data_IF_432832851285
#
_entry.id   IF_432832851285
#
_cell.length_a   1.000
_cell.length_b   1.000
_cell.length_c   1.000
_cell.angle_alpha   90.00
_cell.angle_beta   90.00
_cell.angle_gamma   90.00
#
_symmetry.space_group_name_H-M   'P 1'
#
loop_
_entity.id
_entity.type
_entity.pdbx_description
1 polymer ?
#
# COMPACT_ATOMS: atom_id res chain seq x y z
N UNK A 1 -19.79 -17.87 -21.48
CA UNK A 1 -18.62 -18.21 -21.43
C UNK A 1 -17.45 -17.11 -21.26
N UNK A 2 -17.86 -16.15 -21.98
CA UNK A 2 -17.25 -14.99 -21.31
C UNK A 2 -16.54 -14.57 -19.47
N UNK A 3 -17.70 -15.04 -19.13
CA UNK A 3 -17.85 -14.52 -17.82
C UNK A 3 -16.53 -15.09 -17.11
N UNK A 4 -17.13 -16.69 -17.00
CA UNK A 4 -15.77 -17.66 -16.20
C UNK A 4 -14.21 -17.36 -16.34
N UNK A 5 -14.01 -16.90 -17.95
CA UNK A 5 -12.69 -16.72 -18.48
C UNK A 5 -11.88 -15.62 -17.90
N UNK A 6 -13.08 -14.34 -17.49
CA UNK A 6 -12.32 -13.51 -16.86
C UNK A 6 -12.33 -13.57 -14.95
N UNK A 7 -12.73 -14.59 -14.70
CA UNK A 7 -12.74 -14.73 -13.44
C UNK A 7 -11.54 -15.80 -12.95
N UNK A 8 -11.02 -16.43 -14.10
CA UNK A 8 -9.83 -17.23 -13.77
C UNK A 8 -8.63 -16.20 -14.35
N UNK A 9 -9.12 -15.57 -15.32
CA UNK A 9 -7.69 -14.79 -15.60
C UNK A 9 -7.58 -13.46 -14.26
N UNK A 10 -8.63 -12.76 -13.78
CA UNK A 10 -8.29 -11.59 -12.52
C UNK A 10 -8.19 -12.90 -11.57
N UNK A 11 -8.29 -14.40 -11.36
CA UNK A 11 -7.76 -14.77 -10.32
C UNK A 11 -6.05 -15.58 -10.35
N UNK A 12 -6.24 -15.59 -11.41
CA UNK A 12 -4.78 -16.23 -12.19
C UNK A 12 -3.69 -14.73 -11.71
N UNK A 13 -3.99 -13.93 -11.93
CA UNK A 13 -3.02 -12.05 -12.00
C UNK A 13 -3.09 -12.16 -10.42
N UNK A 14 -4.04 -12.58 -9.71
CA UNK A 14 -4.64 -11.92 -8.04
C UNK A 14 -3.45 -13.08 -7.69
N UNK A 15 -3.72 -14.44 -7.51
CA UNK A 15 -2.87 -15.36 -7.21
C UNK A 15 -1.54 -15.25 -7.38
N UNK A 16 -1.08 -14.93 -8.29
CA UNK A 16 0.13 -14.70 -8.65
C UNK A 16 1.03 -13.36 -8.30
N UNK A 17 0.30 -12.30 -8.86
CA UNK A 17 0.55 -11.17 -8.51
C UNK A 17 0.47 -10.66 -6.50
N UNK A 18 -0.24 -11.68 -5.65
CA UNK A 18 -0.41 -11.46 -4.63
C UNK A 18 0.73 -11.95 -3.81
N UNK A 19 2.06 -12.64 -4.17
CA UNK A 19 3.51 -12.68 -3.52
C UNK A 19 4.37 -11.88 -3.23
N UNK A 20 3.59 -10.89 -4.46
CA UNK A 20 4.57 -9.16 -4.58
C UNK A 20 3.79 -8.03 -3.79
N UNK A 21 2.78 -8.12 -4.22
CA UNK A 21 1.81 -7.05 -3.61
C UNK A 21 1.29 -6.97 -2.26
N UNK A 22 1.26 -8.45 -1.12
CA UNK A 22 0.98 -8.49 0.12
C UNK A 22 2.61 -7.97 0.55
N UNK A 23 3.40 -8.49 0.43
CA UNK A 23 5.01 -8.13 1.52
C UNK A 23 5.11 -6.76 1.28
N UNK A 24 5.11 -6.54 0.44
CA UNK A 24 5.49 -4.51 0.23
C UNK A 24 4.28 -3.80 0.27
N UNK A 25 2.89 -4.37 0.38
CA UNK A 25 1.59 -3.92 1.40
C UNK A 25 2.37 -3.78 2.93
N UNK A 26 2.87 -5.02 3.68
CA UNK A 26 3.04 -4.89 4.67
C UNK A 26 4.73 -4.32 4.92
N UNK A 27 5.02 -4.13 4.65
CA UNK A 27 6.58 -3.33 4.70
C UNK A 27 6.55 -1.78 4.37
N UNK A 28 5.50 -1.30 3.73
CA UNK A 28 4.90 0.12 3.47
C UNK A 28 4.18 0.84 4.76
N UNK A 29 2.84 -0.71 5.33
CA UNK A 29 2.45 -0.29 6.32
C UNK A 29 2.98 0.08 7.47
N UNK A 30 4.03 -0.82 7.56
CA UNK A 30 5.04 -0.83 8.50
C UNK A 30 5.95 0.38 8.85
N UNK A 31 6.37 0.85 7.81
CA UNK A 31 7.27 2.43 7.70
C UNK A 31 6.31 3.11 7.82
N UNK A 32 4.69 3.21 7.32
CA UNK A 32 3.83 4.49 7.53
C UNK A 32 3.86 4.42 9.21
N UNK A 33 3.54 2.83 9.60
CA UNK A 33 3.01 3.17 10.98
C UNK A 33 4.39 3.62 12.03
N UNK A 34 5.32 2.89 11.77
CA UNK A 34 6.90 3.81 11.95
C UNK A 34 7.12 5.08 11.98
N UNK A 35 6.85 5.75 10.99
CA UNK A 35 7.35 7.06 10.43
C UNK A 35 6.37 8.28 11.34
N UNK A 36 5.35 7.66 11.30
CA UNK A 36 3.80 8.34 12.26
C UNK A 36 4.73 8.88 13.36
N UNK A 37 5.27 7.71 14.25
CA UNK A 37 5.81 8.63 15.39
C UNK A 37 6.91 9.99 15.62
N UNK A 38 7.85 10.00 14.28
CA UNK A 38 8.64 10.98 14.75
C UNK A 38 7.88 12.62 14.69
N UNK A 39 8.86 13.40 15.28
CA UNK A 39 8.67 14.51 15.26
C UNK A 39 9.04 15.20 14.44
N UNK A 40 10.02 15.10 13.59
CA UNK A 40 10.79 15.72 12.44
C UNK A 40 9.55 15.61 10.91
N UNK A 41 9.01 16.36 10.57
CA UNK A 41 7.98 16.39 9.82
C UNK A 41 8.80 15.97 8.74
N UNK A 42 10.00 16.42 8.14
CA UNK A 42 11.04 15.80 7.00
C UNK A 42 11.08 14.55 6.86
N UNK A 43 11.21 13.76 7.73
CA UNK A 43 11.42 12.63 8.20
C UNK A 43 9.79 11.72 7.65
N UNK A 44 9.10 12.43 8.17
CA UNK A 44 8.00 11.58 7.88
C UNK A 44 7.67 11.70 6.99
N UNK A 45 7.93 12.97 6.05
CA UNK A 45 7.43 13.02 4.37
C UNK A 45 8.24 11.90 3.87
N UNK A 46 8.97 11.81 4.05
CA UNK A 46 10.27 10.62 3.37
C UNK A 46 10.15 9.69 3.55
N UNK A 47 9.59 9.13 5.45
CA UNK A 47 8.88 7.73 4.78
C UNK A 47 7.72 7.07 4.47
N UNK A 48 6.94 8.36 4.51
CA UNK A 48 5.76 8.15 3.68
C UNK A 48 6.46 8.09 2.02
N UNK A 49 6.81 8.99 1.44
CA UNK A 49 7.00 8.83 0.01
C UNK A 49 8.06 7.04 -0.08
N UNK A 50 8.61 6.90 0.49
CA UNK A 50 9.51 5.74 0.35
C UNK A 50 8.77 4.55 0.69
N UNK A 51 7.56 4.57 1.22
CA UNK A 51 6.79 3.53 1.67
C UNK A 51 5.24 3.21 0.15
N UNK A 52 5.26 4.93 -0.20
CA UNK A 52 4.36 4.44 -1.91
C UNK A 52 5.05 3.99 -2.56
N UNK A 53 6.54 4.30 -2.81
CA UNK A 53 7.06 4.12 -3.89
C UNK A 53 7.62 2.47 -3.70
N UNK A 54 7.57 1.82 -2.32
CA UNK A 54 7.66 -0.06 -2.22
C UNK A 54 6.39 -0.48 -2.73
N UNK A 55 5.19 -0.05 -1.93
CA UNK A 55 3.97 -0.51 -2.47
C UNK A 55 4.00 -0.45 -4.12
N UNK A 56 4.28 0.56 -4.71
CA UNK A 56 3.98 1.15 -6.10
C UNK A 56 5.13 0.25 -6.85
N UNK A 57 6.55 0.18 -6.49
CA UNK A 57 7.31 -1.06 -6.87
C UNK A 57 6.77 -2.96 -7.02
N UNK A 58 6.10 -3.09 -5.85
CA UNK A 58 5.51 -4.41 -5.08
C UNK A 58 3.92 -4.60 -6.18
N UNK A 59 3.51 -3.53 -6.70
CA UNK A 59 2.21 -3.52 -7.61
C UNK A 59 2.88 -3.86 -9.11
N UNK A 60 3.73 -3.31 -9.81
CA UNK A 60 4.60 -3.29 -10.53
C UNK A 60 4.80 -5.05 -11.08
N UNK A 61 6.00 -5.43 -9.89
CA UNK A 61 6.52 -6.71 -9.78
C UNK A 61 5.08 -7.45 -9.60
N UNK A 62 3.94 -7.43 -8.70
CA UNK A 62 2.91 -8.24 -8.96
C UNK A 62 1.86 -8.20 -10.16
N UNK A 63 1.63 -7.66 -11.34
CA UNK A 63 1.19 -7.13 -12.49
C UNK A 63 1.98 -7.98 -13.40
N UNK A 64 2.99 -7.64 -13.76
CA UNK A 64 4.34 -8.50 -14.70
C UNK A 64 4.74 -9.65 -14.20
N UNK A 65 4.55 -10.08 -12.59
CA UNK A 65 4.88 -11.65 -13.00
C UNK A 65 2.94 -12.46 -12.92
N UNK A 66 2.18 -11.59 -12.84
CA UNK A 66 1.00 -12.30 -13.18
C UNK A 66 0.27 -12.29 -14.96
N UNK A 67 1.20 -11.23 -15.28
CA UNK A 67 1.17 -11.49 -16.68
C UNK A 67 1.83 -12.45 -17.44
N UNK A 68 2.94 -12.64 -17.08
CA UNK A 68 3.84 -13.47 -17.66
C UNK A 68 3.51 -14.90 -17.02
N UNK A 69 2.60 -15.01 -16.12
CA UNK A 69 1.98 -16.53 -15.90
C UNK A 69 1.29 -16.52 -16.70
N UNK A 70 -0.21 -15.83 -16.94
CA UNK A 70 -1.19 -15.71 -17.81
C UNK A 70 -0.44 -16.30 -19.23
N UNK A 71 0.28 -15.44 -19.77
CA UNK A 71 1.20 -15.67 -20.89
C UNK A 71 2.09 -17.22 -20.99
N UNK A 72 1.70 -17.63 -19.89
CA UNK A 72 2.65 -19.29 -19.59
C UNK A 72 1.81 -20.32 -20.08
N UNK A 73 0.42 -19.79 -19.68
CA UNK A 73 -0.70 -21.16 -19.87
C UNK A 73 -0.32 -21.75 -21.28
N UNK A 74 -0.38 -23.40 -21.25
CA UNK A 74 -0.74 -23.84 -22.40
C UNK A 74 -1.61 -23.40 -23.50
N UNK A 75 -1.73 -22.96 -24.48
CA UNK A 75 -2.55 -22.27 -25.20
C UNK A 75 -3.12 -20.78 -24.63
N UNK A 76 -2.45 -20.10 -24.87
CA UNK A 76 -2.14 -18.85 -24.01
C UNK A 76 -3.43 -18.21 -25.06
N UNK A 77 -4.94 -17.51 -24.64
CA UNK A 77 -5.83 -16.33 -25.53
C UNK A 77 -4.61 -15.50 -25.95
N UNK A 78 -5.43 -14.95 -27.45
CA UNK A 78 -5.34 -13.93 -27.96
C UNK A 78 -4.54 -12.82 -27.23
N UNK A 79 -5.98 -12.35 -26.41
CA UNK A 79 -5.80 -11.43 -25.05
C UNK A 79 -4.92 -11.22 -24.42
N UNK A 80 -4.27 -12.47 -24.26
CA UNK A 80 -3.01 -12.76 -23.67
C UNK A 80 -1.73 -11.36 -23.74
N UNK A 81 -2.12 -11.05 -25.34
CA UNK A 81 -1.25 -10.50 -25.96
C UNK A 81 -1.59 -9.14 -26.58
N UNK A 82 -2.74 -8.77 -25.96
CA UNK A 82 -3.51 -7.77 -27.06
C UNK A 82 -2.98 -6.50 -26.00
N UNK A 83 -2.19 -5.40 -26.36
CA UNK A 83 -1.53 -4.49 -25.81
C UNK A 83 -2.37 -3.53 -25.16
N UNK A 84 -3.73 -3.72 -24.62
CA UNK A 84 -5.04 -3.21 -23.94
C UNK A 84 -4.61 -2.49 -22.79
N UNK A 85 -3.71 -1.48 -22.98
CA UNK A 85 -4.10 -0.77 -21.92
C UNK A 85 -3.96 -1.04 -19.91
N UNK A 86 -4.03 -1.97 -20.14
CA UNK A 86 -4.52 -2.63 -18.71
C UNK A 86 -3.08 -2.21 -17.94
N UNK A 87 -1.99 -2.55 -17.85
CA UNK A 87 -0.72 -2.17 -17.20
C UNK A 87 -0.52 -1.15 -16.99
N UNK A 88 -0.37 -0.16 -18.19
CA UNK A 88 -1.05 1.35 -17.83
C UNK A 88 -1.50 1.94 -17.05
N UNK A 89 -2.88 1.31 -17.34
CA UNK A 89 -3.88 2.06 -16.12
C UNK A 89 -3.67 1.50 -14.45
N UNK A 90 -3.05 0.39 -14.61
CA UNK A 90 -2.87 -0.46 -13.29
C UNK A 90 -1.64 0.43 -13.04
N UNK A 91 -0.75 0.88 -13.51
CA UNK A 91 0.07 1.64 -13.51
C UNK A 91 0.09 3.38 -12.80
N UNK A 92 -0.91 3.96 -13.59
CA UNK A 92 -1.39 5.52 -13.35
C UNK A 92 -2.07 5.58 -12.21
N UNK A 93 -3.13 4.17 -12.38
CA UNK A 93 -4.16 4.10 -11.16
C UNK A 93 -3.33 3.65 -10.02
N UNK A 94 -2.49 3.42 -9.90
CA UNK A 94 -1.62 2.17 -8.57
C UNK A 94 -1.25 3.48 -7.44
N UNK A 95 -0.76 4.66 -8.67
CA UNK A 95 -0.47 5.72 -7.44
C UNK A 95 -1.66 6.56 -6.95
N UNK A 96 -2.36 6.13 -7.50
CA UNK A 96 -3.80 7.23 -6.55
C UNK A 96 -4.31 5.81 -5.30
N UNK A 97 -4.64 4.71 -5.14
CA UNK A 97 -4.79 4.04 -4.36
C UNK A 97 -3.59 4.06 -3.43
N UNK A 98 -2.30 3.81 -4.02
CA UNK A 98 -1.06 4.08 -3.03
C UNK A 98 -1.11 5.36 -1.71
N UNK A 99 -1.23 6.05 -2.61
CA UNK A 99 -1.26 8.05 -1.53
C UNK A 99 -2.70 7.83 -0.65
N UNK A 100 -4.04 7.70 -1.15
CA UNK A 100 -4.78 7.33 -0.31
C UNK A 100 -5.08 6.72 0.35
N UNK A 101 -4.59 4.81 0.19
CA UNK A 101 -4.36 4.04 1.38
C UNK A 101 -3.40 4.31 2.47
N UNK A 102 -2.17 4.58 2.37
CA UNK A 102 -1.20 5.34 3.01
C UNK A 102 -0.76 6.75 3.57
N UNK A 103 -1.86 7.82 2.82
CA UNK A 103 -2.11 8.70 3.05
C UNK A 103 -3.18 8.93 4.44
N UNK A 104 -4.10 7.85 4.64
CA UNK A 104 -5.53 7.73 5.05
C UNK A 104 -5.13 7.24 6.27
N UNK A 105 -4.19 5.84 6.32
CA UNK A 105 -3.37 5.84 7.19
C UNK A 105 -2.57 6.18 8.14
N UNK A 106 -1.92 7.07 7.34
CA UNK A 106 -1.00 8.46 8.00
C UNK A 106 -1.37 9.32 8.70
N UNK A 107 -3.15 9.51 7.93
CA UNK A 107 -3.74 10.94 8.69
C UNK A 107 -4.54 10.26 9.84
N UNK A 108 -5.11 9.08 9.81
CA UNK A 108 -5.44 8.62 11.09
C UNK A 108 -4.61 8.15 12.17
N UNK A 109 -3.39 7.41 11.96
CA UNK A 109 -2.61 7.55 13.28
C UNK A 109 -1.94 9.16 13.60
N UNK A 110 -1.90 9.97 13.01
CA UNK A 110 -1.73 11.36 13.14
C UNK A 110 -2.53 11.60 14.18
N UNK A 111 -3.95 11.62 13.77
CA UNK A 111 -5.42 11.95 14.27
C UNK A 111 -5.15 11.49 15.56
N UNK A 112 -5.12 9.98 15.99
CA UNK A 112 -4.95 9.59 17.09
C UNK A 112 -4.33 9.43 17.97
N UNK A 113 -2.81 9.90 17.55
CA UNK A 113 -2.03 10.43 18.09
C UNK A 113 -1.88 11.83 18.79
N UNK A 114 -2.52 12.66 18.30
CA UNK A 114 -2.97 14.01 18.67
C UNK A 114 -4.12 13.81 19.71
N UNK A 115 -4.87 12.89 19.26
CA UNK A 115 -6.01 13.03 20.34
C UNK A 115 -5.73 12.25 22.04
N UNK A 116 -4.70 11.46 22.12
CA UNK A 116 -3.91 10.85 23.35
C UNK A 116 -3.04 11.85 23.58
N UNK A 117 -2.34 13.23 23.25
CA UNK A 117 -1.70 13.92 23.71
C UNK A 117 -2.53 14.84 24.36
N UNK A 118 -3.78 15.03 23.81
CA UNK A 118 -4.33 16.04 24.76
C UNK A 118 -5.23 15.50 26.05
N UNK A 119 -5.19 13.73 25.97
CA UNK A 119 -5.52 12.82 27.06
C UNK A 119 -4.61 12.93 28.34
N UNK A 120 -2.96 13.10 27.72
CA UNK A 120 -2.24 12.78 29.15
C UNK A 120 -2.50 13.83 30.33
N UNK A 121 -2.46 13.23 31.08
CA UNK A 121 -3.17 13.85 32.38
C UNK A 121 -2.01 14.45 33.12
N UNK A 122 -2.07 16.60 33.14
CA UNK A 122 -1.35 17.18 33.86
C UNK A 122 -1.19 16.42 35.00
N UNK A 123 -0.24 15.24 35.50
CA UNK A 123 -0.64 15.25 36.81
C UNK A 123 1.02 15.22 37.49
N UNK A 124 2.01 15.98 36.95
CA UNK A 124 3.40 16.06 37.53
C UNK A 124 3.65 17.40 38.29
N UNK A 125 2.58 18.40 38.20
CA UNK A 125 2.84 19.43 38.50
C UNK A 125 2.07 20.13 40.04
N UNK A 126 1.48 19.31 40.61
CA UNK A 126 0.92 19.60 41.95
C UNK A 126 1.46 18.79 42.82
N UNK A 127 2.08 17.60 42.98
CA UNK A 127 3.09 16.68 43.91
C UNK A 127 4.17 17.55 44.51
N UNK A 128 4.54 18.82 44.48
CA UNK A 128 5.57 19.57 44.41
C UNK A 128 5.27 20.70 45.67
N UNK A 129 4.35 20.87 45.70
CA UNK A 129 3.87 22.34 46.06
C UNK A 129 3.22 21.74 47.82
N UNK A 130 3.13 21.00 48.57
CA UNK A 130 2.64 20.59 49.45
C UNK A 130 3.28 19.42 50.15
N UNK A 131 4.30 19.86 50.56
CA UNK A 131 5.06 18.93 51.98
C UNK A 131 6.17 19.16 52.04
#
# INVERSE_FOLDING_TARGET
MKDHFLLETVWILFSYGAGYTLPSLLIALLLVAWGSGRKRGGVRMALLGTSVLILWIGLILGVETGYSAWQSIPEPPQEAYSDTGGPFVVLFMGWCPALVLLGGVHFLLHRHRLKWASHAPEQTSRSSNGE
#
